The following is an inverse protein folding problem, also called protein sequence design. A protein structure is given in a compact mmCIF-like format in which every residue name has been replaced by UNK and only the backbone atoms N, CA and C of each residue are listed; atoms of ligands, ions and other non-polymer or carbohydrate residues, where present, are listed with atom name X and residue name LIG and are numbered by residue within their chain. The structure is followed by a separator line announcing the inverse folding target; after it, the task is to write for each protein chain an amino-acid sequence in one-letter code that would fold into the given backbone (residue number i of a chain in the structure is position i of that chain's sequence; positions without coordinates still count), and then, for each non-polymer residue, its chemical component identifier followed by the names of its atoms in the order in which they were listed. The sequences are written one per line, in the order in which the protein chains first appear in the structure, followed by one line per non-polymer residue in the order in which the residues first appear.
data_IF_836773371070
#
_entry.id   IF_836773371070
#
_cell.length_a   1.000
_cell.length_b   1.000
_cell.length_c   1.000
_cell.angle_alpha   90.00
_cell.angle_beta   90.00
_cell.angle_gamma   90.00
#
_symmetry.space_group_name_H-M   'P 1'
#
loop_
_entity.id
_entity.type
_entity.pdbx_description
1 polymer ?
#
# COMPACT_ATOMS: atom_id res chain seq x y z
N UNK A 1 -59.83 1.36 109.78
CA UNK A 1 -59.99 0.34 107.95
C UNK A 1 -59.28 1.78 107.69
N UNK A 2 -57.94 1.59 107.49
CA UNK A 2 -56.71 2.09 106.80
C UNK A 2 -57.32 2.38 105.52
N UNK A 3 -57.34 2.98 104.82
CA UNK A 3 -57.89 3.96 103.46
C UNK A 3 -56.57 3.60 102.51
N UNK A 4 -56.96 2.34 101.65
CA UNK A 4 -55.62 1.88 100.74
C UNK A 4 -55.46 3.16 99.88
N UNK A 5 -55.38 3.98 99.74
CA UNK A 5 -54.58 5.40 99.12
C UNK A 5 -54.08 4.46 97.55
N UNK A 6 -54.62 4.30 96.52
CA UNK A 6 -54.17 3.72 94.86
C UNK A 6 -53.45 4.88 94.70
N UNK A 7 -52.04 4.27 94.25
CA UNK A 7 -51.37 5.87 93.45
C UNK A 7 -51.43 5.22 91.77
N UNK A 8 -51.55 6.04 90.87
CA UNK A 8 -51.54 6.12 89.43
C UNK A 8 -50.36 5.35 89.01
N UNK A 9 -50.55 5.17 87.74
CA UNK A 9 -49.06 4.11 87.31
C UNK A 9 -48.11 5.28 86.69
N UNK A 10 -48.69 6.24 86.27
CA UNK A 10 -47.76 7.57 86.31
C UNK A 10 -46.74 7.93 87.28
N UNK A 11 -47.66 8.18 88.52
CA UNK A 11 -47.27 8.60 90.05
C UNK A 11 -46.44 7.54 90.57
N UNK A 12 -46.28 6.09 89.99
CA UNK A 12 -45.52 4.85 90.73
C UNK A 12 -44.10 5.06 89.83
N UNK A 13 -44.62 5.35 88.16
CA UNK A 13 -43.52 5.32 87.46
C UNK A 13 -42.48 6.59 87.98
N UNK A 14 -42.99 7.96 87.73
CA UNK A 14 -42.40 9.15 88.59
C UNK A 14 -41.23 8.86 89.99
N UNK A 15 -42.26 7.90 90.88
CA UNK A 15 -41.20 7.40 92.30
C UNK A 15 -40.12 6.77 92.04
N UNK A 16 -40.35 5.81 91.19
CA UNK A 16 -39.28 5.23 90.14
C UNK A 16 -38.07 5.74 89.90
N UNK A 17 -38.09 6.64 89.17
CA UNK A 17 -37.97 7.25 88.35
C UNK A 17 -36.67 8.22 89.11
N UNK A 18 -37.25 8.58 90.13
CA UNK A 18 -36.77 9.74 91.42
C UNK A 18 -36.12 8.67 91.91
N UNK A 19 -35.72 7.82 92.45
CA UNK A 19 -35.38 6.74 93.03
C UNK A 19 -33.77 6.30 92.32
N UNK A 20 -33.91 6.53 91.44
CA UNK A 20 -32.74 5.78 89.92
C UNK A 20 -32.15 7.27 89.53
N UNK A 21 -32.33 8.64 89.73
CA UNK A 21 -32.13 9.51 89.13
C UNK A 21 -31.35 10.01 90.73
N UNK A 22 -31.74 9.73 91.48
CA UNK A 22 -30.87 10.18 93.13
C UNK A 22 -30.03 9.63 93.71
N UNK A 23 -30.18 8.10 93.21
CA UNK A 23 -28.75 7.01 93.14
C UNK A 23 -27.52 7.03 92.73
N UNK A 24 -26.59 7.71 93.78
CA UNK A 24 -25.43 8.01 92.97
C UNK A 24 -24.71 6.83 92.27
N UNK A 25 -24.86 5.68 92.42
CA UNK A 25 -24.75 4.11 91.95
C UNK A 25 -25.00 4.17 90.65
N UNK A 26 -26.38 4.73 90.21
CA UNK A 26 -26.78 4.68 88.70
C UNK A 26 -26.21 5.80 88.14
N UNK A 27 -25.44 6.38 88.54
CA UNK A 27 -24.77 7.86 87.91
C UNK A 27 -23.07 7.14 87.13
N UNK A 28 -22.93 7.89 86.10
CA UNK A 28 -22.29 7.27 85.42
C UNK A 28 -20.91 5.96 85.65
N UNK A 29 -22.21 4.89 85.62
CA UNK A 29 -22.09 3.33 85.70
C UNK A 29 -20.76 3.31 84.24
N UNK A 30 -19.76 2.16 84.62
CA UNK A 30 -19.28 1.91 83.30
C UNK A 30 -19.83 0.24 83.38
N UNK A 31 -20.24 -0.03 81.98
CA UNK A 31 -20.73 -1.39 81.38
C UNK A 31 -20.02 -1.56 80.23
N UNK A 32 -19.57 -3.21 80.51
CA UNK A 32 -19.23 -3.91 79.13
C UNK A 32 -20.11 -4.60 78.90
N UNK A 33 -20.02 -4.70 77.43
CA UNK A 33 -21.58 -5.66 76.90
C UNK A 33 -21.07 -5.51 75.16
N UNK A 34 -22.12 -6.54 74.61
CA UNK A 34 -22.31 -6.41 73.01
C UNK A 34 -23.23 -5.78 71.91
N UNK A 35 -23.06 -5.07 71.32
CA UNK A 35 -24.07 -3.93 70.40
C UNK A 35 -24.55 -5.14 69.87
N UNK A 36 -26.37 -4.73 70.23
CA UNK A 36 -27.42 -5.76 69.19
C UNK A 36 -28.54 -4.87 68.66
N UNK A 37 -28.73 -5.05 67.72
CA UNK A 37 -29.94 -3.75 67.40
C UNK A 37 -29.76 -2.63 67.05
N UNK A 38 -28.54 -1.89 66.80
CA UNK A 38 -28.55 -1.02 66.31
C UNK A 38 -29.04 -0.18 65.03
N UNK A 39 -29.38 1.09 65.36
CA UNK A 39 -30.25 1.82 64.35
C UNK A 39 -29.80 3.58 64.98
N UNK A 40 -29.20 3.98 64.03
CA UNK A 40 -29.14 5.56 64.22
C UNK A 40 -30.32 6.07 63.46
N UNK A 41 -30.79 7.13 63.82
CA UNK A 41 -31.47 7.99 63.26
C UNK A 41 -31.34 9.50 63.27
N UNK A 42 -31.99 9.91 62.04
CA UNK A 42 -31.58 11.20 61.44
C UNK A 42 -31.15 12.44 62.09
N UNK A 43 -32.06 12.06 63.15
CA UNK A 43 -31.20 13.52 64.34
C UNK A 43 -30.32 13.35 65.22
N UNK A 44 -29.51 11.83 64.68
CA UNK A 44 -28.19 12.04 64.78
C UNK A 44 -28.14 10.93 66.13
N UNK A 45 -29.19 10.82 67.05
CA UNK A 45 -29.11 9.88 68.30
C UNK A 45 -29.22 8.70 67.45
N UNK A 46 -28.35 7.88 68.43
CA UNK A 46 -28.20 5.94 68.21
C UNK A 46 -29.01 5.41 69.48
N UNK A 47 -29.44 4.44 68.78
CA UNK A 47 -30.26 3.62 69.74
C UNK A 47 -29.95 2.34 69.50
N UNK A 48 -29.84 1.38 70.54
CA UNK A 48 -28.97 0.12 70.81
C UNK A 48 -28.94 -0.72 71.54
N UNK A 49 -29.54 -2.40 72.11
CA UNK A 49 -28.85 -2.67 72.67
C UNK A 49 -27.41 -3.24 73.36
N UNK A 50 -27.72 -3.32 74.28
CA UNK A 50 -26.20 -3.68 75.05
C UNK A 50 -26.71 -4.80 75.91
N UNK A 51 -25.69 -6.05 75.66
CA UNK A 51 -26.30 -7.62 75.43
C UNK A 51 -24.91 -7.94 76.51
N UNK A 52 -25.31 -8.86 77.51
CA UNK A 52 -24.11 -10.27 77.82
C UNK A 52 -24.42 -11.47 77.92
N UNK A 53 -23.75 -12.43 78.46
CA UNK A 53 -24.66 -14.01 78.34
C UNK A 53 -26.14 -14.01 78.76
N UNK A 54 -26.41 -13.01 79.67
CA UNK A 54 -27.77 -13.42 80.92
C UNK A 54 -28.88 -12.24 80.95
N UNK A 55 -28.42 -11.02 80.08
CA UNK A 55 -29.14 -9.70 80.45
C UNK A 55 -28.77 -8.94 79.35
N UNK A 56 -29.78 -8.30 78.98
CA UNK A 56 -30.32 -7.27 77.92
C UNK A 56 -30.56 -5.90 78.37
N UNK A 57 -29.83 -4.57 78.20
CA UNK A 57 -30.18 -2.82 78.45
C UNK A 57 -29.97 -2.35 77.07
N UNK A 58 -31.36 -1.92 76.85
CA UNK A 58 -32.02 -0.95 76.26
C UNK A 58 -30.52 0.15 76.24
N UNK A 59 -30.35 0.74 75.38
CA UNK A 59 -28.93 1.65 75.75
C UNK A 59 -29.62 3.37 74.34
N UNK A 60 -29.22 4.45 74.86
CA UNK A 60 -29.44 5.81 73.89
C UNK A 60 -28.17 6.52 74.09
N UNK A 61 -27.85 7.04 72.90
CA UNK A 61 -26.85 7.91 72.77
C UNK A 61 -27.16 9.46 72.13
N UNK A 62 -27.09 10.56 73.10
CA UNK A 62 -27.53 11.69 71.98
C UNK A 62 -26.56 11.83 71.19
N UNK A 63 -26.70 12.88 70.21
CA UNK A 63 -26.55 12.99 69.12
C UNK A 63 -25.31 14.50 69.22
N UNK A 64 -25.31 14.99 70.98
CA UNK A 64 -24.40 16.04 71.57
C UNK A 64 -23.13 14.98 71.63
N UNK A 65 -23.33 13.76 72.37
CA UNK A 65 -22.10 13.03 72.90
C UNK A 65 -21.45 12.34 71.78
N UNK A 66 -22.36 11.81 70.51
CA UNK A 66 -21.62 11.18 69.27
C UNK A 66 -20.47 12.07 68.64
N UNK A 67 -20.49 13.50 68.69
CA UNK A 67 -19.44 14.40 68.31
C UNK A 67 -18.07 13.91 68.60
N UNK A 68 -17.82 13.15 69.54
CA UNK A 68 -16.58 13.22 70.07
C UNK A 68 -15.91 11.43 69.53
N UNK A 69 -17.04 10.76 68.83
CA UNK A 69 -16.55 9.58 68.81
C UNK A 69 -15.66 9.04 67.30
N UNK A 70 -14.68 8.48 67.26
CA UNK A 70 -13.62 8.00 66.70
C UNK A 70 -13.70 6.75 65.87
N UNK A 71 -15.16 6.12 66.37
CA UNK A 71 -15.51 5.33 65.42
C UNK A 71 -16.79 4.83 65.13
N UNK A 72 -17.24 4.06 64.18
CA UNK A 72 -18.77 4.10 63.86
C UNK A 72 -19.23 2.79 64.64
N UNK A 73 -20.35 3.07 65.58
CA UNK A 73 -20.72 1.32 66.27
C UNK A 73 -21.80 0.39 65.05
N UNK A 74 -21.26 -0.72 65.16
CA UNK A 74 -22.22 -1.34 64.84
C UNK A 74 -22.32 -2.87 65.69
N UNK A 75 -23.21 -4.08 65.20
CA UNK A 75 -23.76 -5.12 65.70
C UNK A 75 -22.88 -5.95 65.83
N UNK A 76 -22.38 -6.39 66.89
CA UNK A 76 -21.74 -7.58 67.38
C UNK A 76 -20.34 -7.13 67.76
N UNK A 77 -20.25 -5.82 68.25
CA UNK A 77 -19.32 -5.00 68.80
C UNK A 77 -19.26 -4.79 70.38
N UNK A 78 -17.58 -5.51 70.99
CA UNK A 78 -18.03 -5.54 72.25
C UNK A 78 -17.31 -3.97 72.47
N UNK A 79 -18.00 -3.25 73.63
CA UNK A 79 -18.20 -1.92 73.64
C UNK A 79 -17.73 -2.10 75.28
N UNK A 80 -17.28 -1.13 75.69
CA UNK A 80 -16.82 -0.33 76.80
C UNK A 80 -17.82 1.22 76.92
N UNK A 81 -18.63 0.59 78.31
CA UNK A 81 -19.87 2.46 77.91
C UNK A 81 -19.71 2.94 79.16
N UNK A 82 -19.93 4.04 79.19
CA UNK A 82 -20.01 5.08 80.45
C UNK A 82 -20.85 5.80 80.15
N UNK A 83 -22.06 5.77 81.11
CA UNK A 83 -23.01 6.77 81.14
C UNK A 83 -23.79 6.46 82.16
N UNK A 84 -25.60 7.12 82.56
CA UNK A 84 -26.29 7.00 83.33
C UNK A 84 -27.45 6.13 83.34
N UNK A 85 -28.10 5.75 84.11
CA UNK A 85 -29.00 4.40 84.39
C UNK A 85 -30.24 5.32 84.80
N UNK A 86 -31.06 5.21 84.28
CA UNK A 86 -32.33 6.24 84.02
C UNK A 86 -33.86 5.91 83.58
N UNK A 87 -34.80 5.94 84.59
CA UNK A 87 -36.48 5.11 83.45
C UNK A 87 -37.13 5.96 82.69
N UNK A 88 -37.34 5.36 81.64
CA UNK A 88 -37.83 6.25 80.27
C UNK A 88 -39.42 6.52 80.71
N UNK A 89 -39.94 7.59 81.10
CA UNK A 89 -41.49 7.68 81.88
C UNK A 89 -42.38 7.41 80.91
N UNK A 90 -42.93 7.49 79.50
CA UNK A 90 -43.69 6.98 78.89
C UNK A 90 -43.71 5.33 79.03
N UNK A 91 -42.46 4.47 78.76
CA UNK A 91 -42.79 3.03 78.52
C UNK A 91 -42.59 2.40 80.04
N UNK A 92 -41.92 3.29 80.88
CA UNK A 92 -41.96 2.64 82.40
C UNK A 92 -40.53 1.16 81.98
N UNK A 93 -39.25 1.72 81.19
CA UNK A 93 -38.57 0.54 80.89
C UNK A 93 -37.09 1.84 81.21
N UNK A 94 -35.84 0.82 81.98
CA UNK A 94 -34.75 1.44 82.33
C UNK A 94 -33.74 1.82 81.35
N UNK A 95 -33.25 2.78 81.06
CA UNK A 95 -32.42 2.67 79.70
C UNK A 95 -31.10 3.11 80.50
N UNK A 96 -30.06 2.50 79.60
CA UNK A 96 -28.61 3.19 79.89
C UNK A 96 -28.66 4.73 78.93
N UNK A 97 -28.36 6.09 79.61
CA UNK A 97 -27.75 7.41 78.56
C UNK A 97 -26.42 7.40 78.24
N UNK A 98 -26.44 6.94 77.59
CA UNK A 98 -24.60 6.72 77.27
C UNK A 98 -23.78 7.96 76.90
N UNK A 99 -22.70 8.53 77.96
CA UNK A 99 -21.91 9.84 77.90
C UNK A 99 -20.75 9.40 76.87
N UNK A 100 -20.29 8.44 76.52
CA UNK A 100 -18.97 8.07 76.41
C UNK A 100 -19.09 6.37 75.99
N UNK A 101 -18.21 5.80 74.74
CA UNK A 101 -18.18 4.08 74.43
C UNK A 101 -17.26 4.45 73.42
N UNK A 102 -16.28 3.33 74.04
CA UNK A 102 -14.88 2.72 73.66
C UNK A 102 -14.86 1.36 73.16
N UNK A 103 -14.36 0.78 72.42
CA UNK A 103 -14.16 -1.02 71.47
C UNK A 103 -14.05 -0.86 72.95
N UNK A 104 -13.89 -2.37 73.04
CA UNK A 104 -13.76 -3.11 73.95
C UNK A 104 -12.37 -4.56 73.70
N UNK A 105 -11.39 -4.33 73.72
CA UNK A 105 -10.75 -5.52 73.28
C UNK A 105 -9.64 -5.49 71.61
N UNK A 106 -10.41 -4.43 71.13
CA UNK A 106 -9.80 -3.77 69.70
C UNK A 106 -9.00 -3.12 69.49
N UNK A 107 -8.80 -2.26 70.31
CA UNK A 107 -7.39 -0.95 70.25
C UNK A 107 -6.64 -1.33 70.74
N UNK A 108 -5.91 -2.76 71.62
CA UNK A 108 -4.18 -2.70 71.86
C UNK A 108 -4.10 -3.26 70.35
N UNK A 109 -4.45 -4.67 69.73
CA UNK A 109 -4.01 -5.34 68.69
C UNK A 109 -3.88 -4.05 67.60
N UNK A 110 -5.70 -3.18 67.31
CA UNK A 110 -5.08 -2.31 66.25
C UNK A 110 -3.93 -1.71 66.01
N UNK A 111 -4.08 -0.90 67.87
CA UNK A 111 -2.89 0.09 67.86
C UNK A 111 -1.47 -0.33 67.34
N UNK A 112 -1.48 -1.56 67.68
CA UNK A 112 -0.12 -2.60 67.40
C UNK A 112 0.08 -2.85 65.68
N UNK A 113 -0.38 -2.91 65.36
CA UNK A 113 -1.36 -2.96 63.75
C UNK A 113 -0.72 -1.87 62.95
N UNK A 114 -1.06 -0.52 63.55
CA UNK A 114 -1.24 0.55 63.06
C UNK A 114 0.47 1.34 63.02
N UNK A 115 0.51 0.91 64.55
CA UNK A 115 2.79 1.22 64.60
C UNK A 115 3.46 0.01 64.30
N UNK A 116 3.20 -1.37 63.74
CA UNK A 116 4.08 -1.86 63.18
C UNK A 116 3.99 -1.89 61.87
N UNK A 117 3.01 -1.62 60.97
CA UNK A 117 2.50 -1.40 59.60
C UNK A 117 3.39 0.34 59.55
N UNK A 118 3.40 1.47 60.16
CA UNK A 118 4.34 2.78 60.15
C UNK A 118 6.06 2.65 60.32
N UNK A 119 6.42 1.29 61.23
CA UNK A 119 7.38 1.03 60.96
C UNK A 119 8.13 0.77 59.97
N UNK A 120 7.41 -0.60 59.36
CA UNK A 120 7.93 -1.55 58.34
C UNK A 120 7.57 -0.20 56.86
N UNK A 121 7.00 0.71 56.89
CA UNK A 121 6.61 1.07 56.06
C UNK A 121 8.02 2.27 55.81
N UNK A 122 7.97 2.96 57.01
CA UNK A 122 9.40 3.44 57.36
C UNK A 122 10.83 3.06 56.91
N UNK A 123 11.02 1.50 57.14
CA UNK A 123 11.71 0.46 56.70
C UNK A 123 12.04 0.74 54.89
N UNK A 124 10.84 0.59 54.47
CA UNK A 124 10.86 0.79 52.98
C UNK A 124 10.71 -0.35 52.50
N UNK A 125 10.02 -1.50 53.20
CA UNK A 125 9.39 -2.94 53.14
C UNK A 125 7.97 -2.91 52.06
N UNK A 126 7.50 -1.76 51.93
CA UNK A 126 5.74 -2.05 51.07
C UNK A 126 6.33 -1.31 49.59
N UNK A 127 8.03 -0.54 49.24
CA UNK A 127 8.31 0.02 48.21
C UNK A 127 8.04 -0.87 47.15
N UNK A 128 7.41 -0.55 45.81
CA UNK A 128 7.18 -1.32 44.82
C UNK A 128 8.35 -1.66 44.39
N UNK A 129 9.76 -1.24 44.22
CA UNK A 129 10.63 -1.41 43.83
C UNK A 129 11.41 -2.84 44.05
N UNK A 130 11.13 -3.39 44.98
CA UNK A 130 11.91 -4.39 45.76
C UNK A 130 10.14 -5.47 45.40
N UNK A 131 9.53 -5.38 44.56
CA UNK A 131 8.33 -6.37 44.47
C UNK A 131 8.71 -6.81 43.50
N UNK A 132 8.99 -8.31 43.28
CA UNK A 132 9.48 -9.23 42.46
C UNK A 132 7.99 -9.73 41.50
N UNK A 133 8.54 -9.85 40.06
CA UNK A 133 6.94 -10.11 39.18
C UNK A 133 7.08 -11.67 39.35
N UNK A 134 5.61 -11.72 39.18
CA UNK A 134 5.09 -13.23 39.16
C UNK A 134 5.35 -13.63 37.67
N UNK A 135 5.93 -14.66 37.55
CA UNK A 135 6.31 -15.72 36.74
C UNK A 135 5.35 -15.84 35.67
N UNK A 136 5.06 -15.57 34.24
CA UNK A 136 3.84 -15.86 33.65
C UNK A 136 3.34 -17.12 33.30
N UNK A 137 4.46 -18.16 33.60
CA UNK A 137 4.01 -19.37 33.35
C UNK A 137 4.91 -20.21 33.96
N UNK A 138 4.68 -20.50 35.25
CA UNK A 138 5.43 -21.03 36.67
C UNK A 138 5.55 -22.54 36.07
N UNK A 139 6.45 -23.79 36.17
CA UNK A 139 6.49 -24.98 36.58
C UNK A 139 5.63 -25.58 37.51
N UNK A 140 6.36 -24.91 38.72
CA UNK A 140 6.31 -25.29 40.00
C UNK A 140 5.38 -23.88 40.98
N UNK A 141 4.23 -24.15 41.29
CA UNK A 141 3.59 -23.54 42.60
C UNK A 141 3.81 -24.24 43.88
N UNK A 142 4.31 -23.30 44.78
CA UNK A 142 4.62 -23.79 46.28
C UNK A 142 3.11 -22.88 46.88
N UNK A 143 3.03 -23.91 47.91
CA UNK A 143 1.35 -23.33 48.66
C UNK A 143 1.89 -23.42 50.35
N UNK A 144 1.23 -22.18 50.98
CA UNK A 144 1.77 -22.51 52.25
C UNK A 144 0.46 -21.99 53.35
N UNK A 145 0.05 -22.89 53.84
CA UNK A 145 -1.39 -23.08 54.41
C UNK A 145 -1.37 -24.42 55.42
N UNK A 146 -2.51 -24.32 55.28
CA UNK A 146 -2.81 -25.30 56.39
C UNK A 146 -3.44 -26.33 56.18
N UNK A 147 -2.35 -28.07 56.57
CA UNK A 147 -2.86 -29.02 55.19
C UNK A 147 -4.13 -29.46 55.41
N UNK A 148 -4.96 -29.11 56.33
CA UNK A 148 -6.36 -29.33 56.84
C UNK A 148 -7.70 -28.12 56.60
N UNK A 149 -7.17 -26.88 55.81
CA UNK A 149 -7.33 -25.73 55.06
C UNK A 149 -8.27 -25.46 53.89
N UNK A 150 -9.45 -24.73 53.66
CA UNK A 150 -10.61 -25.24 52.98
C UNK A 150 -9.87 -24.63 51.65
N UNK A 151 -8.90 -23.57 51.96
CA UNK A 151 -8.29 -22.60 51.55
C UNK A 151 -7.07 -23.53 50.71
N UNK A 152 -6.38 -24.14 50.69
CA UNK A 152 -5.93 -25.15 50.17
C UNK A 152 -6.21 -26.35 49.56
N UNK A 153 -7.72 -26.97 49.70
CA UNK A 153 -8.63 -27.38 48.70
C UNK A 153 -8.52 -26.69 47.16
N UNK A 154 -9.22 -25.27 47.50
CA UNK A 154 -9.57 -24.13 46.67
C UNK A 154 -8.21 -23.74 45.75
N UNK A 155 -7.05 -23.39 46.17
CA UNK A 155 -6.54 -23.45 45.60
C UNK A 155 -6.02 -24.70 44.67
N UNK A 156 -5.90 -25.81 44.84
CA UNK A 156 -5.00 -27.15 44.49
C UNK A 156 -6.54 -27.09 43.28
N UNK A 157 -8.26 -27.15 43.53
CA UNK A 157 -8.98 -26.93 42.50
C UNK A 157 -8.95 -26.45 41.34
N UNK A 158 -8.64 -24.77 41.57
CA UNK A 158 -8.45 -23.98 40.53
C UNK A 158 -7.06 -24.06 40.19
N UNK A 159 -6.61 -24.50 40.56
CA UNK A 159 -4.44 -24.54 39.95
C UNK A 159 -5.06 -25.48 38.95
N UNK A 160 -5.54 -26.91 39.21
CA UNK A 160 -5.87 -27.98 38.33
C UNK A 160 -6.53 -27.87 37.46
N UNK A 161 -7.53 -27.06 37.00
CA UNK A 161 -8.77 -26.61 36.27
C UNK A 161 -8.43 -25.60 35.48
N UNK A 162 -7.67 -24.33 35.64
CA UNK A 162 -6.58 -23.30 35.04
C UNK A 162 -5.70 -23.88 33.92
N UNK A 163 -4.48 -24.82 34.82
CA UNK A 163 -3.05 -24.90 34.57
C UNK A 163 -3.13 -26.29 34.95
N UNK A 164 -3.00 -27.82 34.91
CA UNK A 164 -2.88 -28.90 35.26
C UNK A 164 -1.44 -29.29 35.13
N UNK A 165 -0.73 -28.70 34.30
CA UNK A 165 0.47 -28.69 34.24
C UNK A 165 1.44 -28.52 34.81
N UNK A 166 1.19 -27.50 36.03
CA UNK A 166 2.24 -26.92 37.19
C UNK A 166 1.94 -27.94 37.79
N UNK A 167 3.23 -28.46 38.84
CA UNK A 167 3.74 -29.34 39.99
C UNK A 167 3.18 -28.31 40.95
N UNK A 168 2.38 -28.89 41.92
CA UNK A 168 2.03 -28.47 42.97
C UNK A 168 2.47 -28.54 44.43
N UNK A 169 3.12 -27.86 45.39
CA UNK A 169 4.42 -28.18 46.63
C UNK A 169 3.38 -27.69 47.78
N UNK A 170 3.02 -28.81 48.49
CA UNK A 170 2.76 -28.11 49.41
C UNK A 170 3.55 -27.81 51.20
N UNK A 171 3.96 -27.19 51.50
CA UNK A 171 4.52 -26.45 52.67
C UNK A 171 3.62 -26.09 53.83
N UNK A 172 3.20 -27.17 54.62
CA UNK A 172 2.35 -27.29 56.14
C UNK A 172 2.93 -26.13 56.80
N UNK A 173 1.79 -25.20 56.69
CA UNK A 173 2.25 -24.32 58.31
C UNK A 173 0.70 -23.84 58.65
N UNK A 174 0.73 -23.88 60.13
CA UNK A 174 0.43 -23.14 61.39
C UNK A 174 -0.10 -21.90 60.55
N UNK A 175 -1.67 -22.04 60.18
CA UNK A 175 -1.88 -20.26 59.76
C UNK A 175 -3.03 -19.95 61.18
N UNK A 176 -2.51 -20.10 62.71
CA UNK A 176 -3.88 -19.32 63.52
C UNK A 176 -2.81 -20.45 64.81
N UNK A 177 -2.77 -19.14 65.98
CA UNK A 177 -2.62 -19.52 67.25
C UNK A 177 -1.14 -18.86 67.34
N UNK A 178 -0.96 -19.00 68.17
CA UNK A 178 0.67 -17.73 69.09
C UNK A 178 1.92 -18.62 68.15
N UNK A 179 1.82 -19.44 67.75
CA UNK A 179 2.99 -20.50 66.77
C UNK A 179 3.04 -20.21 65.25
N UNK A 180 2.18 -19.36 64.89
CA UNK A 180 1.33 -19.50 63.30
C UNK A 180 2.94 -18.91 62.61
N UNK A 181 2.83 -17.32 62.97
CA UNK A 181 4.09 -16.86 63.11
C UNK A 181 5.23 -17.11 62.18
N UNK A 182 5.84 -17.89 63.39
CA UNK A 182 6.65 -18.94 63.11
C UNK A 182 6.77 -20.06 62.53
N UNK A 183 5.72 -20.60 62.24
CA UNK A 183 5.09 -21.89 61.22
C UNK A 183 5.31 -21.15 59.95
N UNK A 184 4.60 -20.37 59.77
CA UNK A 184 4.25 -20.10 58.45
C UNK A 184 6.14 -18.85 57.64
N UNK A 185 6.75 -18.53 58.90
CA UNK A 185 8.37 -17.87 58.20
C UNK A 185 8.90 -18.70 57.77
N UNK A 186 9.10 -20.35 58.36
CA UNK A 186 9.87 -21.35 58.54
C UNK A 186 9.70 -22.18 56.97
N UNK A 187 7.62 -22.02 57.17
CA UNK A 187 7.28 -23.05 55.67
C UNK A 187 8.53 -22.03 54.62
N UNK A 188 8.60 -20.60 54.62
CA UNK A 188 8.81 -19.75 53.19
C UNK A 188 10.07 -19.72 53.43
N UNK A 189 11.21 -20.04 54.78
CA UNK A 189 12.50 -20.32 54.24
C UNK A 189 13.16 -21.38 54.14
N UNK A 190 11.89 -22.83 54.22
CA UNK A 190 11.78 -23.88 53.95
C UNK A 190 12.10 -23.60 52.06
N UNK A 191 10.68 -23.51 51.73
CA UNK A 191 10.64 -23.51 50.76
C UNK A 191 11.87 -22.62 49.78
N UNK A 192 12.60 -21.51 50.41
CA UNK A 192 13.14 -20.88 49.51
C UNK A 192 14.81 -21.68 49.81
N UNK A 193 14.74 -22.65 50.80
CA UNK A 193 16.04 -23.53 50.77
C UNK A 193 16.26 -24.65 49.78
N UNK A 194 15.04 -25.05 49.34
CA UNK A 194 14.89 -26.32 48.80
C UNK A 194 15.04 -25.53 47.03
N UNK A 195 14.01 -24.05 46.82
CA UNK A 195 14.35 -23.65 45.40
C UNK A 195 13.75 -24.53 44.36
N UNK A 196 12.54 -25.79 44.78
CA UNK A 196 11.42 -26.13 43.84
C UNK A 196 10.34 -25.53 43.47
N UNK A 197 9.69 -24.07 43.82
CA UNK A 197 8.66 -23.30 43.56
C UNK A 197 9.22 -22.04 43.05
N UNK A 198 8.36 -21.76 41.48
CA UNK A 198 8.81 -20.22 41.09
C UNK A 198 7.71 -19.51 41.47
N UNK A 199 6.74 -19.59 42.15
CA UNK A 199 5.95 -18.63 42.88
C UNK A 199 5.04 -19.30 44.07
N UNK A 200 5.62 -18.77 45.77
CA UNK A 200 4.69 -18.89 46.94
C UNK A 200 3.37 -18.47 46.81
N UNK A 201 2.22 -19.14 47.35
CA UNK A 201 0.79 -18.41 47.86
C UNK A 201 1.07 -18.77 49.02
N UNK A 202 0.60 -17.65 49.80
CA UNK A 202 0.77 -18.30 51.28
C UNK A 202 0.01 -17.08 52.12
N UNK A 203 -1.65 -18.10 52.32
CA UNK A 203 -2.66 -17.70 52.49
C UNK A 203 -3.06 -18.78 54.07
N UNK A 204 -4.41 -17.69 54.25
CA UNK A 204 -5.41 -18.78 54.86
C UNK A 204 -6.90 -18.38 54.10
N UNK A 205 -8.16 -19.24 54.90
CA UNK A 205 -9.49 -19.13 54.28
C UNK A 205 -10.02 -17.53 55.81
N UNK A 206 -10.67 -17.46 55.08
CA UNK A 206 -11.70 -16.09 56.31
C UNK A 206 -11.55 -16.81 57.87
N UNK A 207 -11.41 -15.45 57.93
CA UNK A 207 -11.36 -15.81 59.60
C UNK A 207 -11.48 -14.12 60.21
N UNK A 208 -11.40 -13.65 61.68
CA UNK A 208 -11.37 -12.87 62.30
C UNK A 208 -10.32 -11.84 62.51
N UNK A 209 -9.72 -10.51 62.68
CA UNK A 209 -9.00 -10.03 62.90
C UNK A 209 -8.06 -10.50 63.62
N UNK A 210 -8.54 -11.12 65.09
CA UNK A 210 -7.44 -12.49 65.72
C UNK A 210 -6.86 -13.37 65.67
N UNK A 211 -7.77 -14.01 64.69
CA UNK A 211 -7.40 -15.38 63.50
C UNK A 211 -6.73 -15.24 62.76
N UNK A 212 -6.24 -14.07 61.66
CA UNK A 212 -5.89 -13.35 60.84
C UNK A 212 -4.07 -12.58 61.59
N UNK A 213 -4.19 -12.53 62.54
CA UNK A 213 -2.73 -11.43 63.57
C UNK A 213 -1.66 -12.57 63.12
N UNK A 214 -1.05 -13.76 62.99
CA UNK A 214 0.11 -14.31 62.85
C UNK A 214 0.62 -14.11 61.57
N UNK A 215 -0.41 -13.11 60.35
CA UNK A 215 0.18 -12.53 58.87
C UNK A 215 0.61 -11.10 59.37
N UNK A 216 0.07 -10.36 60.81
CA UNK A 216 0.28 -9.05 60.91
C UNK A 216 1.82 -9.35 61.77
N UNK A 217 2.05 -9.72 62.07
CA UNK A 217 3.58 -10.10 62.90
C UNK A 217 5.17 -9.91 61.91
N UNK A 218 6.03 -9.43 62.86
CA UNK A 218 7.12 -8.66 62.02
C UNK A 218 7.82 -9.50 61.52
N UNK A 219 7.65 -11.19 62.09
CA UNK A 219 8.96 -11.68 61.01
C UNK A 219 8.46 -12.94 60.06
N UNK A 220 6.92 -12.14 59.89
CA UNK A 220 6.15 -12.97 59.01
C UNK A 220 6.15 -11.89 57.68
N UNK A 221 6.02 -10.72 57.89
CA UNK A 221 6.99 -9.50 57.17
C UNK A 221 8.14 -9.33 56.76
N UNK A 222 9.44 -9.85 57.83
CA UNK A 222 10.58 -9.78 56.94
C UNK A 222 10.81 -11.40 56.22
N UNK A 223 10.36 -12.53 56.87
CA UNK A 223 10.03 -13.39 55.74
C UNK A 223 9.78 -13.54 53.99
N UNK A 224 8.35 -12.96 54.53
CA UNK A 224 8.07 -12.45 52.80
C UNK A 224 9.34 -11.65 51.95
N UNK A 225 9.55 -10.58 52.77
CA UNK A 225 10.60 -9.56 51.85
C UNK A 225 11.87 -10.12 51.36
N UNK A 226 12.28 -11.00 52.64
CA UNK A 226 13.39 -11.70 52.31
C UNK A 226 13.74 -12.86 51.42
N UNK A 227 12.33 -12.89 50.87
CA UNK A 227 12.00 -14.86 49.78
C UNK A 227 12.52 -14.49 48.80
N UNK A 228 13.36 -15.16 48.35
CA UNK A 228 13.61 -14.67 46.80
C UNK A 228 13.00 -15.27 46.37
N UNK A 229 12.50 -16.65 46.09
CA UNK A 229 10.58 -16.96 45.35
C UNK A 229 9.49 -15.68 45.81
N UNK A 230 9.14 -15.18 44.38
CA UNK A 230 8.41 -14.28 44.17
C UNK A 230 6.80 -14.86 45.67
N UNK A 231 6.61 -13.80 46.19
CA UNK A 231 4.84 -14.59 47.03
C UNK A 231 4.14 -13.78 47.05
N UNK A 232 2.86 -14.42 46.32
CA UNK A 232 1.35 -14.22 46.37
C UNK A 232 0.57 -13.99 48.05
N UNK A 233 0.12 -12.94 48.53
CA UNK A 233 -0.94 -13.09 49.87
C UNK A 233 -1.89 -13.23 49.76
N UNK A 234 -2.39 -14.21 50.09
CA UNK A 234 -3.71 -14.40 49.87
C UNK A 234 -5.23 -14.85 51.13
N UNK A 235 -4.65 -13.71 52.09
CA UNK A 235 -5.00 -14.05 53.74
C UNK A 235 -5.98 -12.95 53.77
N UNK A 236 -6.24 -11.67 53.42
CA UNK A 236 -7.49 -10.63 53.63
C UNK A 236 -8.52 -11.19 52.37
N UNK A 237 -9.24 -10.44 53.18
CA UNK A 237 -10.72 -10.40 52.55
C UNK A 237 -10.75 -8.57 51.68
N UNK A 238 -11.61 -7.95 50.89
CA UNK A 238 -11.76 -6.83 50.23
C UNK A 238 -11.73 -5.77 51.20
N UNK A 239 -11.95 -5.61 52.60
CA UNK A 239 -11.37 -4.46 53.74
C UNK A 239 -10.62 -4.70 54.38
N UNK A 240 -10.33 -6.20 54.62
CA UNK A 240 -8.94 -5.99 55.51
C UNK A 240 -7.91 -6.49 54.97
N UNK A 241 -6.94 -5.41 54.91
CA UNK A 241 -5.55 -6.02 54.91
C UNK A 241 -4.62 -6.16 55.95
N UNK A 242 -3.46 -6.88 55.74
CA UNK A 242 -3.10 -7.69 56.72
C UNK A 242 -1.35 -7.05 56.31
N UNK A 243 -0.40 -7.15 57.17
CA UNK A 243 1.00 -6.28 56.79
C UNK A 243 1.56 -7.68 56.03
N UNK A 244 1.60 -8.58 55.89
CA UNK A 244 1.66 -9.83 55.02
C UNK A 244 1.21 -9.11 53.78
N UNK A 245 -0.13 -9.03 53.41
CA UNK A 245 -0.10 -8.07 52.22
C UNK A 245 0.21 -7.14 51.47
N UNK A 246 0.54 -5.86 52.33
CA UNK A 246 1.44 -4.68 52.40
C UNK A 246 2.63 -5.42 51.36
N UNK A 247 3.54 -6.51 51.91
CA UNK A 247 5.03 -6.95 51.62
C UNK A 247 5.12 -7.75 50.50
N UNK A 248 4.13 -8.11 50.39
CA UNK A 248 3.94 -9.48 49.10
C UNK A 248 4.18 -8.58 48.02
N UNK A 249 4.91 -9.40 47.32
CA UNK A 249 5.14 -9.14 45.93
C UNK A 249 3.20 -8.88 45.21
N UNK A 250 2.37 -9.80 45.33
CA UNK A 250 1.52 -9.84 44.45
C UNK A 250 -0.03 -9.87 46.30
N UNK A 251 -0.96 -9.16 45.96
CA UNK A 251 -1.89 -9.30 46.65
C UNK A 251 -3.50 -10.23 45.95
N UNK A 252 -3.83 -11.12 46.74
CA UNK A 252 -5.53 -11.79 45.98
C UNK A 252 -6.24 -11.47 47.05
N UNK A 253 -7.39 -10.90 47.40
CA UNK A 253 -8.49 -10.99 48.03
C UNK A 253 -8.88 -12.62 48.31
N UNK A 254 -8.76 -13.05 48.30
CA UNK A 254 -9.22 -15.11 48.27
C UNK A 254 -7.69 -15.62 47.99
N UNK A 255 -7.51 -16.81 48.41
CA UNK A 255 -7.07 -17.90 48.42
C UNK A 255 -7.83 -18.65 47.28
N UNK A 256 -8.48 -18.35 46.14
CA UNK A 256 -8.94 -18.84 45.02
C UNK A 256 -8.03 -17.88 43.75
N UNK A 257 -8.52 -16.32 43.92
CA UNK A 257 -7.71 -15.15 43.60
C UNK A 257 -6.20 -15.38 43.09
N UNK A 258 -5.72 -15.78 44.48
CA UNK A 258 -4.78 -16.19 44.46
C UNK A 258 -4.18 -17.37 43.47
N UNK A 259 -4.40 -18.00 43.66
CA UNK A 259 -3.96 -19.35 42.46
C UNK A 259 -4.29 -18.79 40.93
N UNK A 260 -5.77 -17.83 40.57
CA UNK A 260 -5.77 -17.60 39.32
C UNK A 260 -4.75 -16.15 38.87
N UNK A 261 -4.38 -15.52 39.75
CA UNK A 261 -2.94 -15.00 39.45
C UNK A 261 -1.70 -15.73 39.46
N UNK A 262 -1.43 -16.56 40.32
CA UNK A 262 -0.78 -17.48 40.16
C UNK A 262 0.16 -18.12 39.18
N UNK A 263 -1.09 -18.61 37.95
CA UNK A 263 -0.93 -19.75 36.83
C UNK A 263 -2.30 -19.05 35.65
N UNK A 264 -1.91 -19.04 34.49
CA UNK A 264 -2.34 -18.48 33.43
C UNK A 264 -3.60 -19.96 32.97
N UNK A 265 -4.39 -19.07 32.00
CA UNK A 265 -5.27 -20.09 31.40
C UNK A 265 -5.12 -21.13 30.65
N UNK A 266 -4.89 -22.44 30.60
CA UNK A 266 -3.99 -23.40 29.68
C UNK A 266 -4.69 -23.60 28.61
N UNK A 267 -6.29 -23.40 28.49
CA UNK A 267 -7.05 -23.45 27.23
C UNK A 267 -6.87 -22.11 26.39
N UNK A 268 -6.53 -20.93 27.55
CA UNK A 268 -6.69 -19.59 26.20
C UNK A 268 -5.66 -19.54 25.76
N UNK A 269 -4.06 -20.11 26.37
CA UNK A 269 -2.86 -19.93 25.53
C UNK A 269 -2.63 -21.18 24.55
N UNK A 270 -3.39 -22.40 24.51
CA UNK A 270 -3.90 -23.22 23.62
C UNK A 270 -4.35 -22.56 22.28
N UNK A 271 -5.23 -21.54 22.38
CA UNK A 271 -6.43 -21.30 21.20
C UNK A 271 -6.00 -20.02 21.10
N UNK A 272 -4.59 -19.27 21.50
CA UNK A 272 -3.40 -18.11 21.14
C UNK A 272 -2.79 -19.34 20.24
N UNK A 273 -1.77 -20.16 20.55
CA UNK A 273 -1.26 -20.97 19.73
C UNK A 273 -2.17 -21.12 18.38
N UNK A 274 -3.02 -21.92 18.18
CA UNK A 274 -3.61 -22.54 17.33
C UNK A 274 -4.28 -20.94 16.00
N UNK A 275 -4.39 -19.76 17.11
CA UNK A 275 -4.66 -18.48 15.79
C UNK A 275 -3.18 -18.33 15.34
N UNK A 276 -2.57 -18.82 16.03
CA UNK A 276 -1.49 -17.88 15.78
C UNK A 276 -0.66 -19.47 14.61
N UNK A 277 -0.44 -20.35 14.82
CA UNK A 277 -0.60 -21.58 13.68
C UNK A 277 -1.52 -21.07 12.38
N UNK A 278 -2.60 -21.13 12.55
CA UNK A 278 -3.59 -20.62 11.56
C UNK A 278 -3.02 -19.69 10.27
N UNK A 279 -2.99 -18.33 11.46
CA UNK A 279 -2.20 -17.00 10.51
C UNK A 279 -0.98 -17.69 9.99
N UNK A 280 0.27 -18.38 10.44
CA UNK A 280 0.87 -18.54 10.16
C UNK A 280 1.11 -19.27 8.67
N UNK A 281 -0.31 -20.41 8.79
CA UNK A 281 0.00 -21.44 7.44
C UNK A 281 -0.54 -20.34 6.53
N UNK A 282 -1.67 -19.69 6.73
CA UNK A 282 -2.26 -18.50 5.86
C UNK A 282 -1.17 -17.71 5.07
N UNK A 283 -0.96 -17.11 6.02
CA UNK A 283 0.77 -16.19 5.68
C UNK A 283 1.50 -17.04 4.34
N UNK A 284 2.01 -18.20 4.96
CA UNK A 284 3.05 -19.18 3.97
C UNK A 284 2.17 -19.29 2.55
N UNK A 285 0.71 -19.53 2.85
CA UNK A 285 -0.02 -19.97 1.66
C UNK A 285 -0.16 -19.09 0.68
N UNK A 286 -0.28 -17.71 1.23
CA UNK A 286 -0.54 -16.29 0.59
C UNK A 286 0.47 -16.03 -0.28
N UNK A 287 1.73 -16.20 0.34
CA UNK A 287 3.29 -15.92 -0.47
C UNK A 287 3.60 -16.94 -1.53
N UNK A 288 3.17 -17.96 -0.82
CA UNK A 288 3.12 -19.43 -2.42
C UNK A 288 2.45 -18.91 -3.32
N UNK A 289 1.52 -18.96 -3.29
CA UNK A 289 0.29 -18.23 -4.28
C UNK A 289 0.95 -17.37 -5.02
N UNK A 290 1.20 -15.67 -4.37
CA UNK A 290 1.74 -14.72 -4.88
C UNK A 290 3.05 -15.33 -5.65
N UNK A 291 3.72 -16.27 -5.55
CA UNK A 291 4.74 -16.55 -6.07
C UNK A 291 4.31 -17.11 -7.28
N UNK A 292 3.84 -18.18 -7.09
CA UNK A 292 3.19 -18.71 -8.13
C UNK A 292 2.27 -18.03 -9.53
N UNK A 293 1.38 -17.24 -9.00
CA UNK A 293 0.65 -16.76 -9.92
C UNK A 293 1.95 -15.37 -10.88
N UNK A 294 2.87 -14.66 -10.14
CA UNK A 294 3.70 -14.30 -10.49
C UNK A 294 4.83 -15.33 -11.61
N UNK A 295 4.96 -16.41 -11.47
CA UNK A 295 5.52 -17.46 -11.98
C UNK A 295 4.75 -17.63 -13.45
N UNK A 296 3.62 -18.08 -13.55
CA UNK A 296 2.44 -18.70 -14.37
C UNK A 296 2.39 -16.74 -15.09
N UNK A 297 2.58 -15.56 -14.70
CA UNK A 297 2.65 -14.21 -15.75
C UNK A 297 3.62 -14.32 -16.29
N UNK A 298 5.12 -14.56 -16.06
CA UNK A 298 6.10 -14.56 -16.73
C UNK A 298 6.08 -15.63 -17.40
N UNK A 299 5.59 -16.85 -17.16
CA UNK A 299 5.24 -17.86 -18.21
C UNK A 299 4.62 -17.28 -19.49
N UNK A 300 3.57 -16.65 -19.32
CA UNK A 300 2.32 -16.40 -20.10
C UNK A 300 2.93 -15.16 -20.87
N UNK A 301 3.84 -14.72 -20.57
CA UNK A 301 4.39 -13.46 -21.21
C UNK A 301 4.59 -13.43 -22.84
N UNK A 302 4.09 -12.96 -23.63
CA UNK A 302 4.12 -12.41 -25.08
C UNK A 302 6.40 -13.47 -25.72
N UNK A 303 6.87 -12.67 -24.66
CA UNK A 303 8.41 -12.73 -24.99
C UNK A 303 8.08 -14.67 -24.48
N UNK A 304 8.08 -14.73 -23.60
CA UNK A 304 8.27 -16.34 -23.47
C UNK A 304 7.56 -17.59 -24.46
N UNK A 305 6.02 -16.90 -24.61
CA UNK A 305 5.15 -17.62 -25.36
C UNK A 305 5.75 -17.77 -26.86
N UNK A 306 5.83 -16.71 -27.56
CA UNK A 306 6.32 -16.16 -28.80
C UNK A 306 7.48 -15.92 -29.16
N UNK A 307 8.78 -15.84 -28.65
CA UNK A 307 9.99 -15.73 -28.48
C UNK A 307 10.16 -15.72 -30.40
N UNK A 308 9.82 -16.38 -31.29
CA UNK A 308 9.93 -16.06 -32.67
C UNK A 308 9.44 -14.84 -33.22
N UNK A 309 8.34 -14.31 -32.58
CA UNK A 309 7.72 -13.01 -32.95
C UNK A 309 8.53 -11.91 -32.99
N UNK A 310 9.12 -12.09 -31.69
CA UNK A 310 10.00 -10.83 -30.89
C UNK A 310 11.38 -10.82 -32.35
N UNK A 311 11.60 -11.52 -33.20
CA UNK A 311 12.64 -11.23 -34.32
C UNK A 311 11.74 -11.24 -35.54
N UNK A 312 10.39 -11.81 -35.84
CA UNK A 312 10.03 -11.96 -37.05
C UNK A 312 10.35 -10.45 -37.81
N UNK A 313 9.59 -9.06 -37.09
CA UNK A 313 10.27 -8.21 -37.66
C UNK A 313 11.64 -7.45 -38.14
N UNK A 314 12.28 -8.16 -37.43
CA UNK A 314 13.93 -8.19 -37.59
C UNK A 314 14.45 -8.63 -38.71
N UNK A 315 13.84 -9.88 -39.28
CA UNK A 315 14.11 -10.80 -40.29
C UNK A 315 13.44 -10.06 -41.39
N UNK A 316 11.95 -9.72 -41.39
CA UNK A 316 11.32 -9.10 -41.92
C UNK A 316 12.02 -7.44 -42.52
N UNK A 317 12.70 -6.78 -41.72
CA UNK A 317 13.37 -5.49 -42.07
C UNK A 317 14.93 -5.88 -42.63
N UNK A 318 15.50 -6.99 -42.45
CA UNK A 318 16.78 -7.57 -42.87
C UNK A 318 16.53 -8.15 -44.49
N UNK A 319 15.35 -8.97 -44.57
CA UNK A 319 14.76 -9.33 -46.04
C UNK A 319 14.75 -7.65 -47.06
N UNK A 320 14.24 -6.74 -46.47
CA UNK A 320 14.10 -5.59 -47.23
C UNK A 320 15.42 -4.99 -47.04
N UNK A 321 15.99 -4.91 -46.57
CA UNK A 321 17.06 -4.42 -46.20
C UNK A 321 18.26 -4.74 -47.30
N UNK A 322 18.10 -6.57 -47.73
CA UNK A 322 18.94 -7.03 -48.61
C UNK A 322 18.36 -6.73 -49.92
N UNK A 323 16.85 -6.58 -49.78
CA UNK A 323 16.00 -6.66 -51.63
C UNK A 323 16.85 -4.35 -51.85
N UNK A 324 16.91 -4.16 -51.09
CA UNK A 324 17.15 -2.95 -51.08
C UNK A 324 18.68 -2.50 -51.87
N UNK A 325 19.52 -3.43 -50.93
CA UNK A 325 20.74 -3.44 -51.32
C UNK A 325 21.28 -3.84 -52.79
N UNK A 326 20.29 -5.25 -52.93
CA UNK A 326 20.83 -6.01 -54.58
C UNK A 326 19.92 -4.92 -55.81
N UNK A 327 18.61 -3.93 -55.73
CA UNK A 327 18.03 -3.17 -56.49
C UNK A 327 19.23 -2.08 -56.51
N UNK A 328 19.76 -1.91 -55.34
CA UNK A 328 20.58 -0.51 -56.10
C UNK A 328 21.89 -0.67 -55.95
N UNK A 329 22.61 -2.05 -56.09
CA UNK A 329 23.81 -2.38 -56.11
C UNK A 329 23.88 -2.34 -57.86
N UNK A 330 22.79 -3.26 -58.35
CA UNK A 330 22.76 -3.56 -59.60
C UNK A 330 22.45 -1.93 -60.55
N UNK A 331 21.50 -1.05 -60.06
CA UNK A 331 21.29 0.71 -60.40
C UNK A 331 22.77 0.94 -60.58
N UNK A 332 23.36 0.98 -59.22
CA UNK A 332 24.83 1.74 -59.58
C UNK A 332 26.03 1.05 -60.41
N UNK A 333 25.58 -0.54 -61.22
CA UNK A 333 26.48 -1.05 -61.68
C UNK A 333 26.06 -0.17 -63.01
N UNK A 334 24.35 -0.65 -63.34
CA UNK A 334 23.77 -0.43 -64.96
C UNK A 334 24.61 1.05 -64.85
N UNK A 335 24.47 2.37 -63.79
CA UNK A 335 24.89 3.50 -64.50
C UNK A 335 26.44 3.45 -65.11
N UNK A 336 27.09 2.94 -64.01
CA UNK A 336 28.68 2.87 -64.19
C UNK A 336 29.03 2.44 -65.44
N UNK A 337 28.34 1.56 -65.99
CA UNK A 337 28.05 1.01 -67.26
C UNK A 337 27.90 1.37 -68.41
N UNK A 338 26.77 2.20 -68.33
CA UNK A 338 26.37 3.36 -68.93
C UNK A 338 26.83 4.51 -69.24
N UNK A 339 27.78 5.02 -68.33
CA UNK A 339 28.77 6.13 -68.02
C UNK A 339 30.17 5.60 -69.12
N UNK A 340 30.17 4.39 -68.61
CA UNK A 340 31.93 3.97 -69.34
C UNK A 340 30.95 3.74 -70.81
N UNK A 341 29.88 3.02 -71.94
CA UNK A 341 29.87 2.67 -72.88
C UNK A 341 29.66 4.71 -73.27
N UNK A 342 29.23 5.42 -72.85
CA UNK A 342 29.05 6.47 -72.98
C UNK A 342 30.36 7.46 -73.07
N UNK A 343 31.70 7.20 -72.32
CA UNK A 343 32.73 7.64 -72.88
C UNK A 343 33.36 6.69 -74.21
N UNK A 344 33.67 5.53 -73.88
CA UNK A 344 33.72 4.48 -75.17
C UNK A 344 33.03 5.50 -76.75
N UNK A 345 32.02 5.35 -76.40
CA UNK A 345 31.10 6.51 -77.95
C UNK A 345 32.04 7.27 -78.08
N UNK A 346 32.19 8.33 -77.27
CA UNK A 346 32.79 9.73 -77.34
C UNK A 346 33.80 9.19 -77.74
N UNK A 347 34.89 8.48 -76.99
CA UNK A 347 36.38 8.22 -77.88
C UNK A 347 36.16 7.36 -79.06
N UNK A 348 35.60 6.89 -79.69
CA UNK A 348 35.15 6.76 -80.50
C UNK A 348 34.81 7.88 -82.00
N UNK A 349 33.94 8.22 -81.72
CA UNK A 349 33.18 9.38 -82.31
C UNK A 349 34.45 10.61 -82.63
N UNK A 350 35.33 10.93 -81.32
CA UNK A 350 35.96 11.76 -81.64
C UNK A 350 37.52 10.89 -82.11
N UNK A 351 37.84 9.93 -82.43
CA UNK A 351 38.70 9.02 -83.05
C UNK A 351 39.21 9.98 -83.84
N UNK A 352 40.52 9.79 -84.38
CA UNK A 352 40.69 11.37 -85.22
C UNK A 352 41.06 10.60 -86.71
N UNK A 353 40.75 8.88 -86.63
CA UNK A 353 40.26 8.52 -87.72
C UNK A 353 38.97 7.95 -88.85
N UNK A 354 37.75 8.93 -87.66
CA UNK A 354 36.46 8.56 -88.00
C UNK A 354 36.44 9.83 -88.79
N UNK A 355 37.05 11.00 -88.36
CA UNK A 355 36.98 12.14 -88.69
C UNK A 355 37.40 12.27 -90.08
N UNK A 356 39.07 12.17 -90.38
CA UNK A 356 39.56 11.75 -91.82
C UNK A 356 38.87 10.98 -92.66
N UNK A 357 37.37 9.94 -91.95
CA UNK A 357 37.25 9.15 -93.08
C UNK A 357 35.66 10.11 -93.12
N UNK A 358 35.01 10.64 -92.67
CA UNK A 358 34.30 11.69 -92.67
C UNK A 358 34.72 12.91 -93.68
N UNK A 359 35.89 13.60 -93.51
CA UNK A 359 36.69 14.36 -94.40
C UNK A 359 36.81 13.74 -95.76
N UNK A 360 37.22 12.62 -96.09
CA UNK A 360 37.37 11.96 -97.53
C UNK A 360 36.28 11.92 -98.02
N UNK A 361 34.67 11.41 -97.12
CA UNK A 361 34.04 10.52 -98.20
C UNK A 361 32.76 12.39 -98.45
N UNK A 362 33.49 13.46 -97.38
CA UNK A 362 32.85 14.76 -97.63
C UNK A 362 32.94 15.22 -99.13
N UNK A 363 34.43 15.27 -99.20
CA UNK A 363 35.66 15.58 -100.39
C UNK A 363 35.24 14.48 -101.32
N UNK A 364 34.94 13.69 -101.70
CA UNK A 364 34.30 13.06 -102.85
C UNK A 364 33.13 13.10 -103.21
N UNK A 365 32.16 13.23 -102.38
CA UNK A 365 31.33 14.21 -102.41
C UNK A 365 31.04 15.40 -102.98
N UNK A 366 31.99 16.54 -102.63
CA UNK A 366 31.96 17.99 -103.34
C UNK A 366 32.30 17.75 -104.31
N UNK A 367 33.61 16.98 -105.08
CA UNK A 367 34.27 16.62 -106.16
C UNK A 367 33.19 16.33 -106.92
N UNK A 368 32.54 15.51 -106.79
CA UNK A 368 31.20 14.91 -107.37
C UNK A 368 30.27 16.45 -108.06
N UNK A 369 29.50 17.06 -106.83
CA UNK A 369 28.87 17.95 -107.38
C UNK A 369 29.46 18.58 -108.12
N UNK A 370 30.65 19.02 -107.83
CA UNK A 370 31.27 20.18 -108.65
C UNK A 370 31.60 19.66 -110.29
N UNK A 371 31.80 17.99 -110.53
CA UNK A 371 32.11 18.06 -111.49
C UNK A 371 30.99 17.46 -112.38
N UNK A 372 29.75 17.43 -111.67
CA UNK A 372 28.03 17.77 -112.02
C UNK A 372 27.82 19.10 -112.60
N UNK A 373 28.32 19.95 -111.46
CA UNK A 373 27.91 20.91 -112.35
C UNK A 373 28.70 22.13 -113.46
N UNK A 374 30.14 21.30 -113.36
CA UNK A 374 30.93 22.09 -114.56
C UNK A 374 30.43 21.36 -115.88
N UNK A 375 29.66 19.59 -115.99
CA UNK A 375 29.11 19.27 -117.33
C UNK A 375 28.21 19.63 -117.64
N UNK A 376 27.15 20.30 -116.62
CA UNK A 376 25.86 21.32 -117.27
C UNK A 376 26.02 21.97 -117.52
N UNK A 377 26.94 23.20 -116.98
CA UNK A 377 27.28 24.37 -117.46
C UNK A 377 28.31 24.05 -118.68
N UNK A 378 28.94 23.47 -119.02
CA UNK A 378 29.24 23.04 -120.46
C UNK A 378 28.23 22.50 -121.04
N UNK A 379 27.37 21.79 -121.10
CA UNK A 379 26.18 21.47 -121.53
C UNK A 379 25.53 22.38 -122.55
N UNK A 380 25.40 23.26 -121.12
CA UNK A 380 24.71 24.54 -121.69
C UNK A 380 25.14 25.39 -122.74
N UNK A 381 26.34 25.50 -122.59
CA UNK A 381 27.28 26.70 -123.55
C UNK A 381 27.40 26.26 -124.65
N UNK A 382 27.42 24.95 -124.86
CA UNK A 382 27.80 24.04 -126.40
C UNK A 382 26.19 23.93 -126.90
N UNK A 383 25.26 23.55 -126.11
CA UNK A 383 23.96 24.10 -127.00
C UNK A 383 23.75 25.21 -127.18
N UNK A 384 23.54 26.28 -125.95
CA UNK A 384 23.83 27.83 -126.37
C UNK A 384 24.81 27.98 -128.21
N UNK A 385 25.63 27.48 -127.98
CA UNK A 385 26.94 27.63 -129.20
C UNK A 385 26.37 27.02 -130.64
N UNK A 386 25.60 25.77 -130.33
CA UNK A 386 24.76 24.91 -131.20
C UNK A 386 23.90 26.18 -132.00
N UNK A 387 22.77 26.35 -131.00
CA UNK A 387 22.03 27.26 -131.36
C UNK A 387 22.45 28.53 -132.11
N UNK A 388 23.24 29.52 -132.15
CA UNK A 388 23.63 30.57 -132.07
C UNK A 388 24.22 30.38 -133.27
N UNK A 389 24.98 28.74 -134.03
CA UNK A 389 25.38 29.26 -135.33
C UNK A 389 24.58 28.32 -135.89
N UNK A 390 23.40 27.57 -135.89
CA UNK A 390 22.07 27.20 -136.63
C UNK A 390 21.26 28.98 -136.96
N UNK A 391 21.05 29.40 -135.87
CA UNK A 391 20.52 30.86 -136.19
C UNK A 391 21.38 31.94 -137.37
N UNK A 392 22.77 32.14 -137.36
CA UNK A 392 23.27 32.95 -137.87
C UNK A 392 23.02 32.66 -139.20
N UNK A 393 23.41 30.66 -139.75
CA UNK A 393 23.00 30.06 -140.50
C UNK A 393 21.72 30.24 -141.49
N UNK A 394 20.54 30.34 -140.78
CA UNK A 394 19.42 30.74 -141.62
C UNK A 394 18.91 31.73 -142.08
N UNK A 395 19.62 33.11 -141.65
CA UNK A 395 19.71 34.07 -141.70
C UNK A 395 20.66 34.93 -142.92
N UNK A 396 21.10 33.33 -143.44
CA UNK A 396 21.87 34.06 -144.27
C UNK A 396 21.38 34.16 -145.98
N UNK A 397 21.41 35.45 -146.78
CA UNK A 397 20.74 35.11 -147.89
C UNK A 397 21.23 34.71 -148.96
N UNK A 398 22.70 34.03 -149.15
CA UNK A 398 23.28 33.51 -150.08
C UNK A 398 22.65 31.92 -149.95
N UNK A 399 21.71 31.31 -148.88
CA UNK A 399 21.67 30.26 -149.21
C UNK A 399 19.59 30.13 -149.57
N UNK A 400 19.13 31.80 -149.98
CA UNK A 400 18.08 31.74 -150.32
C UNK A 400 17.84 31.55 -151.93
N UNK A 401 19.42 31.62 -152.62
CA UNK A 401 19.72 31.59 -153.99
C UNK A 401 19.77 30.10 -154.49
N UNK A 402 20.55 29.04 -153.00
CA UNK A 402 20.76 27.66 -153.46
C UNK A 402 19.67 27.06 -153.57
N UNK A 403 18.10 27.55 -153.20
CA UNK A 403 17.19 26.76 -153.13
C UNK A 403 16.27 26.74 -154.73
N UNK A 404 17.19 27.47 -155.86
CA UNK A 404 16.34 27.47 -157.21
C UNK A 404 15.56 28.40 -157.44
N UNK A 405 15.60 29.51 -156.50
CA UNK A 405 14.93 30.82 -157.09
C UNK A 405 15.90 32.23 -157.80
N UNK A 406 15.23 32.08 -159.08
CA UNK A 406 15.60 32.91 -159.50
C UNK A 406 14.81 34.96 -159.91
N UNK A 407 15.52 35.57 -159.69
CA UNK A 407 14.98 36.91 -160.16
C UNK A 407 14.47 37.12 -161.40
N UNK A 408 13.35 38.06 -161.72
CA UNK A 408 12.88 38.19 -162.80
C UNK A 408 13.46 39.75 -163.21
N UNK A 409 13.72 39.81 -164.29
CA UNK A 409 14.07 41.82 -164.48
C UNK A 409 13.63 41.95 -166.07
N UNK A 410 13.30 43.13 -166.04
CA UNK A 410 12.92 43.54 -166.98
C UNK A 410 13.74 44.24 -168.03
N UNK A 411 13.23 44.74 -169.40
CA UNK A 411 14.02 45.03 -170.22
C UNK A 411 15.51 46.43 -169.96
N UNK A 412 14.72 47.04 -168.95
CA UNK A 412 15.07 47.92 -168.28
C UNK A 412 16.27 47.86 -167.06
N UNK A 413 16.45 46.77 -166.41
CA UNK A 413 17.15 46.19 -166.00
C UNK A 413 16.47 45.67 -164.41
N UNK A 414 14.97 46.00 -164.44
CA UNK A 414 14.63 46.77 -163.31
C UNK A 414 14.01 45.57 -162.33
N UNK A 415 13.62 45.01 -161.61
CA UNK A 415 12.94 43.63 -160.83
C UNK A 415 11.87 43.30 -160.89
N UNK A 416 10.95 42.75 -161.57
CA UNK A 416 9.45 42.29 -161.97
C UNK A 416 9.20 41.59 -160.49
N UNK A 417 8.53 42.39 -160.00
CA UNK A 417 7.82 41.79 -158.42
C UNK A 417 6.16 41.06 -158.61
N UNK A 418 5.71 41.45 -159.63
CA UNK A 418 3.79 41.46 -159.79
C UNK A 418 3.98 41.18 -161.69
N UNK A 419 2.70 40.11 -161.95
CA UNK A 419 2.94 39.97 -163.34
C UNK A 419 1.93 41.38 -163.91
N UNK A 420 1.47 42.53 -163.29
CA UNK A 420 1.10 43.75 -163.94
C UNK A 420 1.96 44.43 -164.64
N UNK A 421 3.27 44.26 -164.27
CA UNK A 421 4.47 45.16 -164.81
C UNK A 421 5.00 44.59 -166.09
N UNK A 422 4.46 43.56 -166.69
CA UNK A 422 5.09 42.64 -167.65
C UNK A 422 3.81 42.49 -168.91
N UNK A 423 3.71 42.47 -170.29
CA UNK A 423 2.64 42.36 -170.80
C UNK A 423 3.41 41.57 -172.11
N UNK A 424 2.07 41.07 -173.04
CA UNK A 424 2.91 39.68 -173.46
C UNK A 424 3.24 40.18 -175.04
N UNK A 425 4.36 39.54 -174.94
CA UNK A 425 5.62 39.86 -176.34
C UNK A 425 6.80 40.59 -175.55
N UNK A 426 6.72 40.79 -174.43
CA UNK A 426 8.01 41.57 -173.55
C UNK A 426 8.94 40.55 -174.03
N UNK A 427 10.38 41.12 -173.88
CA UNK A 427 11.31 40.12 -173.22
C UNK A 427 12.09 40.42 -171.98
N UNK A 428 12.19 39.26 -171.27
CA UNK A 428 12.91 39.70 -169.77
C UNK A 428 13.50 38.55 -169.46
N UNK A 429 14.78 38.52 -168.73
CA UNK A 429 15.76 38.70 -168.23
C UNK A 429 15.28 37.39 -166.95
N UNK A 430 15.65 36.41 -166.87
CA UNK A 430 15.54 35.24 -165.26
C UNK A 430 17.07 35.18 -165.06
N UNK A 431 17.42 35.59 -163.86
CA UNK A 431 18.70 35.74 -163.24
C UNK A 431 18.70 34.11 -162.50
N UNK A 432 19.69 33.47 -162.10
CA UNK A 432 19.56 31.99 -161.72
C UNK A 432 21.52 32.36 -160.83
N UNK A 433 21.29 30.83 -160.25
CA UNK A 433 22.85 31.01 -159.12
C UNK A 433 23.53 30.76 -160.47
N UNK A 434 23.66 29.97 -161.64
CA UNK A 434 24.73 29.84 -162.70
C UNK A 434 24.62 30.96 -164.03
N UNK A 435 23.24 31.52 -164.44
CA UNK A 435 23.62 32.48 -165.20
C UNK A 435 22.29 33.22 -165.64
N UNK A 436 21.86 33.86 -166.54
CA UNK A 436 20.99 34.65 -166.62
C UNK A 436 20.44 34.16 -168.17
N UNK A 437 18.93 34.24 -167.91
CA UNK A 437 18.16 33.68 -169.72
C UNK A 437 16.68 34.54 -169.64
N UNK A 438 17.41 35.07 -171.10
CA UNK A 438 16.52 35.74 -171.86
C UNK A 438 15.32 34.90 -172.05
N UNK A 439 14.06 35.31 -171.83
CA UNK A 439 12.73 34.59 -172.20
C UNK A 439 12.03 35.54 -172.61
N UNK A 440 11.04 35.47 -173.49
CA UNK A 440 9.74 36.49 -174.30
C UNK A 440 8.61 36.03 -173.41
N UNK A 441 8.25 36.91 -173.06
CA UNK A 441 6.19 36.49 -172.14
C UNK A 441 5.35 35.69 -173.35
N UNK A 442 4.69 34.71 -173.38
CA UNK A 442 4.18 33.86 -174.91
C UNK A 442 2.81 34.12 -173.90
N UNK A 443 2.56 34.16 -172.61
CA UNK A 443 0.84 34.18 -172.30
C UNK A 443 1.36 34.20 -170.28
N UNK A 444 0.30 35.50 -169.81
CA UNK A 444 0.55 35.79 -168.39
C UNK A 444 -1.15 35.25 -167.56
N UNK A 445 -1.03 34.82 -166.91
CA UNK A 445 -2.18 33.85 -165.91
C UNK A 445 -1.85 34.64 -164.56
N UNK A 446 -2.90 34.99 -164.11
CA UNK A 446 -3.08 35.50 -162.86
C UNK A 446 -3.59 34.44 -161.98
N UNK A 447 -2.31 34.18 -160.97
CA UNK A 447 -2.37 33.07 -160.28
C UNK A 447 -3.91 33.34 -159.25
N UNK A 448 -4.89 32.66 -159.22
CA UNK A 448 -5.54 32.70 -158.01
C UNK A 448 -5.15 32.16 -156.93
N UNK A 449 -4.95 32.39 -155.85
CA UNK A 449 -4.14 31.92 -154.47
C UNK A 449 -5.53 31.14 -153.46
N UNK A 450 -5.29 29.65 -153.40
CA UNK A 450 -6.00 28.96 -152.44
C UNK A 450 -6.04 29.59 -150.90
#
# INVERSE_FOLDING_TARGET
MSNQQYLSVSALTKYIKRKFDADPHLQNVYIKGEISNFKQHTSGHMYFTLKDEKARLLSVMFAANNKGMKFLPENGMKVLVKGDISLYEAGGQYQLYVKSMAPDGVGDLYFAYEQLKKKLEAAGLFLAEHKKPIPQYPKSVGVITSPTGAALRDILITIKRRYPIARIIVYPALVQGNNAAKSIAKAISMANARAESDVLIVGRGGGSIEELWAFNEEVVAESIYDSDIPVISAVGHETDFTIADFVADMRAPTPTGAAELAVPHLNEILERLMNRKNRLTRSIQEAVNFERTRLTRMERSYAFRYPHKMYEQKLEQLDKTMDRLGRTSTRYFMKKRDELNQLNDILKKQHPEQAVKNAKDELQQHAKVLRRAMEAIYRQKSQQFVHITATLSALSPLKIMERGYGLVFAEDETLVKSTQQVTKGDKIAVSIKDGTLECEIKDIKERIEP
#
